data_IF_465146608989
#
_entry.id   IF_465146608989
#
_cell.length_a   1.000
_cell.length_b   1.000
_cell.length_c   1.000
_cell.angle_alpha   90.00
_cell.angle_beta   90.00
_cell.angle_gamma   90.00
#
_symmetry.space_group_name_H-M   'P 1'
#
loop_
_entity.id
_entity.type
_entity.pdbx_description
1 polymer ?
#
# COMPACT_ATOMS: atom_id res chain seq x y z
N UNK A 1 -15.98 -6.07 -65.20
CA UNK A 1 -16.41 -6.89 -63.76
C UNK A 1 -14.54 -6.67 -62.94
N UNK A 2 -13.82 -5.54 -62.80
CA UNK A 2 -12.45 -5.44 -62.16
C UNK A 2 -12.53 -5.26 -60.43
N UNK A 3 -12.30 -7.18 -60.00
CA UNK A 3 -12.24 -6.05 -58.57
C UNK A 3 -10.84 -5.58 -58.33
N UNK A 4 -10.67 -4.25 -57.77
CA UNK A 4 -9.77 -3.31 -56.88
C UNK A 4 -9.71 -3.69 -56.05
N UNK A 5 -8.25 -4.41 -55.47
CA UNK A 5 -7.47 -4.79 -54.32
C UNK A 5 -7.49 -3.41 -53.56
N UNK A 6 -7.95 -3.49 -52.42
CA UNK A 6 -7.89 -2.48 -51.19
C UNK A 6 -7.34 -2.22 -50.55
N UNK A 7 -6.23 -1.78 -50.32
CA UNK A 7 -4.97 -1.77 -49.35
C UNK A 7 -5.47 -1.87 -47.67
N UNK A 8 -5.19 -2.34 -47.25
CA UNK A 8 -5.21 -2.06 -45.80
C UNK A 8 -4.96 -1.32 -44.97
N UNK A 9 -5.29 -0.48 -44.70
CA UNK A 9 -4.68 0.48 -43.65
C UNK A 9 -4.14 -0.38 -42.42
N UNK A 10 -3.11 0.53 -41.57
CA UNK A 10 -2.20 -0.02 -41.01
C UNK A 10 -3.34 0.09 -39.90
N UNK A 11 -3.58 -0.90 -38.34
CA UNK A 11 -4.35 -0.97 -37.51
C UNK A 11 -3.57 -0.17 -36.91
N UNK A 12 -3.71 0.96 -35.76
CA UNK A 12 -3.27 1.47 -34.91
C UNK A 12 -3.40 0.23 -33.49
N UNK A 13 -2.47 -0.17 -33.06
CA UNK A 13 -2.28 -1.17 -31.73
C UNK A 13 -2.64 0.17 -30.28
N UNK A 14 -3.76 -0.54 -29.79
CA UNK A 14 -3.97 0.17 -28.93
C UNK A 14 -3.14 0.44 -27.63
N UNK A 15 -2.76 1.51 -27.04
CA UNK A 15 -1.70 2.01 -26.21
C UNK A 15 -1.77 0.59 -25.57
N UNK A 16 -2.96 0.58 -24.57
CA UNK A 16 -2.98 -1.36 -23.85
C UNK A 16 -2.05 -2.39 -24.42
N UNK A 17 -1.98 -2.56 -25.74
CA UNK A 17 -1.30 -3.93 -25.79
C UNK A 17 -0.01 -3.55 -26.27
N UNK A 18 0.77 -2.26 -26.50
CA UNK A 18 1.87 -1.77 -26.33
C UNK A 18 2.62 -1.70 -24.95
N UNK A 19 1.90 -1.08 -24.22
CA UNK A 19 2.22 -0.89 -22.71
C UNK A 19 2.33 -2.54 -21.94
N UNK A 20 1.04 -3.33 -22.63
CA UNK A 20 1.09 -4.97 -22.43
C UNK A 20 2.47 -5.61 -22.79
N UNK A 21 2.88 -5.65 -24.24
CA UNK A 21 4.34 -5.90 -25.01
C UNK A 21 5.60 -5.69 -23.84
N UNK A 22 5.49 -4.22 -23.82
CA UNK A 22 6.67 -3.74 -23.22
C UNK A 22 6.74 -4.54 -21.62
N UNK A 23 5.78 -4.70 -20.79
CA UNK A 23 5.53 -5.00 -19.52
C UNK A 23 5.97 -6.96 -19.68
N UNK A 24 5.51 -7.48 -20.70
CA UNK A 24 6.20 -8.96 -20.98
C UNK A 24 7.47 -8.91 -21.19
N UNK A 25 8.09 -8.21 -21.87
CA UNK A 25 9.70 -7.85 -22.00
C UNK A 25 10.47 -8.25 -20.83
N UNK A 26 9.95 -7.90 -19.66
CA UNK A 26 10.21 -8.09 -18.62
C UNK A 26 10.76 -9.89 -17.88
N UNK A 27 12.13 -9.82 -17.45
CA UNK A 27 12.48 -11.26 -17.05
C UNK A 27 11.16 -11.79 -16.23
N UNK A 28 10.98 -12.88 -16.06
CA UNK A 28 9.96 -13.57 -15.59
C UNK A 28 8.59 -12.17 -14.91
N UNK A 29 8.37 -12.11 -16.16
CA UNK A 29 6.89 -11.13 -16.60
C UNK A 29 5.83 -12.23 -16.54
N UNK A 30 4.77 -12.46 -15.94
CA UNK A 30 3.82 -13.20 -16.35
C UNK A 30 2.20 -12.77 -16.33
N UNK A 31 1.53 -13.00 -17.01
CA UNK A 31 0.00 -12.23 -16.59
C UNK A 31 -0.96 -13.35 -16.00
N UNK A 32 -1.47 -12.30 -15.11
CA UNK A 32 -2.56 -12.71 -13.97
C UNK A 32 -3.82 -11.97 -14.22
N UNK A 33 -5.36 -12.59 -14.16
CA UNK A 33 -6.37 -12.10 -14.47
C UNK A 33 -6.99 -11.84 -13.01
N UNK A 34 -6.81 -11.59 -11.90
CA UNK A 34 -7.32 -11.26 -10.59
C UNK A 34 -8.79 -11.04 -10.50
N UNK A 35 -8.75 -9.92 -11.21
CA UNK A 35 -10.05 -8.91 -11.38
C UNK A 35 -10.77 -9.02 -12.57
N UNK A 36 -10.53 -9.90 -13.67
CA UNK A 36 -11.01 -9.95 -15.03
C UNK A 36 -10.69 -8.79 -16.08
N UNK A 37 -9.04 -8.21 -15.62
CA UNK A 37 -8.24 -7.60 -16.14
C UNK A 37 -7.11 -7.44 -15.97
N UNK A 38 -5.90 -7.36 -17.24
CA UNK A 38 -4.43 -8.07 -17.39
C UNK A 38 -3.81 -7.46 -16.02
N UNK A 39 -3.49 -8.10 -15.04
CA UNK A 39 -2.10 -7.85 -14.03
C UNK A 39 -1.09 -8.33 -15.00
N UNK A 40 0.33 -8.00 -15.31
CA UNK A 40 1.49 -7.99 -15.61
C UNK A 40 2.22 -8.32 -14.16
N UNK A 41 2.73 -9.40 -13.53
CA UNK A 41 3.78 -9.70 -12.72
C UNK A 41 4.82 -9.93 -13.28
N UNK A 42 5.84 -9.56 -12.35
CA UNK A 42 7.05 -10.01 -11.98
C UNK A 42 7.68 -10.30 -10.09
N UNK A 43 7.83 -11.21 -10.33
CA UNK A 43 8.29 -12.36 -9.08
C UNK A 43 7.34 -12.38 -8.41
N UNK A 44 6.07 -12.70 -8.59
CA UNK A 44 5.27 -12.38 -7.94
C UNK A 44 4.20 -11.43 -7.56
N UNK A 45 4.74 -10.29 -7.64
CA UNK A 45 4.23 -8.81 -7.56
C UNK A 45 3.71 -8.07 -8.73
N UNK A 46 2.76 -7.66 -8.44
CA UNK A 46 1.78 -6.65 -9.83
C UNK A 46 3.21 -5.54 -10.18
N UNK A 47 3.35 -5.61 -11.67
CA UNK A 47 4.42 -4.97 -12.32
C UNK A 47 3.59 -3.63 -13.23
N UNK A 48 2.49 -4.22 -13.65
CA UNK A 48 1.54 -3.45 -14.35
C UNK A 48 0.21 -4.28 -14.30
N UNK A 49 -0.84 -3.38 -14.34
CA UNK A 49 -2.70 -3.86 -14.08
C UNK A 49 -2.95 -2.41 -15.49
N UNK A 50 -3.31 -3.49 -16.64
CA UNK A 50 -3.88 -2.84 -17.81
C UNK A 50 -5.54 -3.53 -17.57
N UNK A 51 -6.21 -2.52 -17.68
CA UNK A 51 -7.52 -2.23 -17.47
C UNK A 51 -8.12 -2.70 -16.23
N UNK A 52 -9.16 -1.82 -15.44
CA UNK A 52 -10.12 -2.05 -14.53
C UNK A 52 -11.60 -2.12 -15.15
N UNK A 53 -12.48 -2.46 -14.66
CA UNK A 53 -14.13 -2.16 -14.92
C UNK A 53 -14.14 -0.57 -15.77
N UNK A 54 -13.04 0.69 -15.13
CA UNK A 54 -13.41 2.20 -16.12
C UNK A 54 -12.30 2.15 -16.86
N UNK A 55 -11.14 1.48 -17.47
CA UNK A 55 -10.36 1.56 -18.15
C UNK A 55 -8.93 1.70 -17.54
N UNK A 56 -8.69 2.21 -16.04
CA UNK A 56 -7.38 1.99 -15.25
C UNK A 56 -6.36 1.48 -15.66
N UNK A 57 -5.14 1.84 -15.87
CA UNK A 57 -4.14 1.21 -16.25
C UNK A 57 -2.85 1.86 -15.20
N UNK A 58 -2.29 1.13 -14.30
CA UNK A 58 -1.41 1.53 -12.68
C UNK A 58 -0.55 0.40 -13.57
N UNK A 59 0.66 1.16 -13.28
CA UNK A 59 2.22 0.44 -13.77
C UNK A 59 3.04 0.55 -11.51
N UNK A 60 3.61 -0.45 -11.54
CA UNK A 60 4.01 -0.55 -10.15
C UNK A 60 5.39 -1.21 -10.45
N UNK A 61 6.65 -0.70 -9.50
CA UNK A 61 7.81 -1.21 -9.77
C UNK A 61 8.20 -2.37 -9.00
N UNK A 62 8.59 -3.55 -9.61
CA UNK A 62 8.69 -4.91 -8.80
C UNK A 62 10.22 -4.72 -7.75
N UNK A 63 10.28 -4.16 -6.63
CA UNK A 63 11.59 -3.62 -5.77
C UNK A 63 11.18 -3.07 -4.70
N UNK A 64 10.24 -2.66 -4.38
CA UNK A 64 10.03 -1.85 -3.16
C UNK A 64 9.65 -2.74 -2.43
N UNK A 65 10.32 -3.62 -1.07
CA UNK A 65 9.74 -4.48 -0.16
C UNK A 65 10.44 -3.96 0.67
N UNK A 66 9.21 -2.97 1.83
CA UNK A 66 9.92 -2.87 2.92
C UNK A 66 10.26 -3.54 3.27
N UNK A 67 11.66 -3.78 4.39
CA UNK A 67 11.90 -4.89 5.35
C UNK A 67 11.80 -4.70 6.86
N UNK A 68 10.94 -4.43 7.18
CA UNK A 68 11.09 -4.10 8.53
C UNK A 68 11.67 -5.34 9.18
N UNK A 69 12.83 -5.18 10.01
CA UNK A 69 13.46 -6.31 10.47
C UNK A 69 13.27 -6.92 12.16
N UNK A 70 12.28 -8.12 12.14
CA UNK A 70 11.83 -8.41 13.23
C UNK A 70 13.01 -9.19 13.63
N UNK A 71 13.72 -8.37 14.73
CA UNK A 71 14.52 -9.67 15.05
C UNK A 71 13.85 -10.45 16.91
N UNK A 72 13.77 -11.32 16.37
CA UNK A 72 13.75 -12.21 17.35
C UNK A 72 14.15 -13.46 17.52
N UNK A 73 15.12 -14.12 18.41
CA UNK A 73 15.55 -15.01 18.47
C UNK A 73 15.56 -15.66 19.92
N UNK A 74 15.20 -16.55 20.00
CA UNK A 74 14.91 -17.61 21.46
C UNK A 74 16.22 -18.16 21.80
N UNK A 75 17.26 -18.14 22.45
CA UNK A 75 18.09 -19.53 22.87
C UNK A 75 17.06 -20.14 24.39
N UNK A 76 17.00 -21.17 24.26
CA UNK A 76 17.77 -21.75 25.55
C UNK A 76 17.58 -23.51 25.52
N UNK A 77 18.22 -24.25 26.25
CA UNK A 77 18.17 -25.98 26.45
C UNK A 77 19.24 -26.30 27.85
N UNK A 78 18.82 -26.78 28.78
CA UNK A 78 18.23 -28.05 28.54
C UNK A 78 17.29 -28.72 29.91
N UNK A 79 16.64 -29.89 29.88
CA UNK A 79 16.19 -30.93 30.53
C UNK A 79 16.16 -30.90 32.44
N UNK A 80 15.61 -30.91 33.32
CA UNK A 80 15.04 -32.03 33.79
C UNK A 80 14.65 -33.92 33.76
N UNK A 81 15.16 -34.50 34.72
CA UNK A 81 14.58 -36.06 34.44
C UNK A 81 14.64 -36.56 36.37
N UNK A 82 13.63 -37.40 36.37
CA UNK A 82 13.49 -38.80 36.85
C UNK A 82 12.17 -38.47 38.31
N UNK A 83 11.58 -39.26 38.84
CA UNK A 83 11.28 -40.68 38.77
C UNK A 83 9.55 -40.93 38.99
N UNK A 84 9.40 -41.80 38.40
CA UNK A 84 8.04 -43.10 38.64
C UNK A 84 7.40 -42.99 40.04
N UNK A 85 5.94 -43.40 40.32
CA UNK A 85 5.18 -43.57 41.02
C UNK A 85 3.72 -44.27 40.51
N UNK A 86 3.63 -45.21 40.60
CA UNK A 86 2.54 -45.96 39.89
C UNK A 86 0.90 -46.01 41.36
N UNK A 87 0.09 -45.24 41.13
CA UNK A 87 -0.93 -46.25 41.75
C UNK A 87 -2.77 -46.20 41.06
N UNK A 88 -3.26 -47.49 40.99
CA UNK A 88 -4.21 -47.71 39.94
C UNK A 88 -5.53 -47.26 40.70
N UNK A 89 -6.38 -46.44 39.75
CA UNK A 89 -7.63 -46.50 40.59
C UNK A 89 -8.66 -46.08 39.28
N UNK A 90 -9.64 -47.05 39.43
CA UNK A 90 -10.96 -47.04 38.61
C UNK A 90 -11.18 -46.04 37.59
N UNK A 91 -11.24 -46.46 36.43
CA UNK A 91 -11.46 -45.39 35.41
C UNK A 91 -12.89 -44.97 35.38
N UNK A 92 -13.46 -44.20 35.76
CA UNK A 92 -14.59 -43.68 35.03
C UNK A 92 -14.15 -43.08 34.02
N UNK A 93 -14.99 -43.60 32.69
CA UNK A 93 -14.43 -42.78 31.30
C UNK A 93 -15.36 -41.33 31.24
N UNK A 94 -15.30 -40.71 32.03
CA UNK A 94 -15.18 -39.14 31.13
C UNK A 94 -14.27 -38.92 30.01
N UNK A 95 -15.25 -38.82 29.37
CA UNK A 95 -15.09 -38.15 27.77
C UNK A 95 -14.52 -37.46 28.20
N UNK A 96 -13.26 -36.79 28.57
CA UNK A 96 -12.65 -35.67 28.86
C UNK A 96 -12.27 -35.14 27.31
N UNK A 97 -12.63 -34.21 26.78
CA UNK A 97 -12.82 -33.41 25.75
C UNK A 97 -11.38 -33.43 25.84
N UNK A 98 -10.01 -33.80 24.82
CA UNK A 98 -8.60 -33.50 24.67
C UNK A 98 -8.72 -31.84 24.87
N UNK A 99 -7.71 -31.50 25.09
CA UNK A 99 -7.18 -30.14 26.03
C UNK A 99 -6.74 -29.77 24.07
N UNK A 100 -7.57 -28.97 24.17
CA UNK A 100 -7.63 -28.11 22.81
C UNK A 100 -6.32 -27.11 22.84
N UNK A 101 -5.74 -27.85 21.68
CA UNK A 101 -3.95 -27.10 21.65
C UNK A 101 -3.81 -25.69 22.02
N UNK A 102 -3.10 -25.48 22.36
CA UNK A 102 -3.07 -23.99 23.21
C UNK A 102 -2.65 -22.95 21.57
N UNK A 103 -3.42 -21.80 21.44
CA UNK A 103 -3.81 -21.23 20.38
C UNK A 103 -2.47 -20.54 20.15
N UNK A 104 -2.06 -20.98 18.96
CA UNK A 104 -0.96 -20.40 18.74
C UNK A 104 -0.87 -18.61 18.63
N UNK A 105 -0.34 -17.53 18.51
CA UNK A 105 0.14 -16.16 17.92
C UNK A 105 0.52 -16.46 16.66
N UNK A 106 -0.10 -15.85 15.40
CA UNK A 106 0.43 -15.66 14.56
C UNK A 106 0.24 -13.99 13.95
N UNK A 107 2.02 -13.83 13.74
CA UNK A 107 2.31 -12.35 13.35
C UNK A 107 1.21 -12.39 11.79
N UNK A 108 0.76 -11.06 11.59
CA UNK A 108 0.23 -10.26 10.56
C UNK A 108 1.38 -10.04 9.52
N UNK A 109 1.39 -10.01 8.45
CA UNK A 109 2.39 -10.18 7.08
C UNK A 109 2.44 -8.82 6.80
N UNK A 110 1.44 -8.05 7.63
CA UNK A 110 1.87 -6.47 7.16
C UNK A 110 0.96 -5.93 8.47
N UNK A 111 1.33 -4.46 8.72
CA UNK A 111 0.78 -4.20 9.91
C UNK A 111 1.56 -2.00 9.59
N UNK A 112 0.62 -1.65 9.22
CA UNK A 112 1.18 -0.47 9.47
C UNK A 112 0.40 0.68 9.84
N UNK A 113 0.68 1.77 10.15
CA UNK A 113 0.18 2.41 11.00
C UNK A 113 1.28 4.02 10.62
N UNK A 114 0.20 5.08 10.21
CA UNK A 114 1.27 6.57 9.67
C UNK A 114 0.37 7.85 8.97
N UNK A 115 1.10 8.63 9.57
CA UNK A 115 0.28 10.22 9.27
C UNK A 115 0.20 10.41 7.87
N UNK A 116 -0.33 10.70 7.04
CA UNK A 116 -0.01 11.57 5.51
C UNK A 116 -0.78 12.77 5.45
N UNK A 117 -0.11 13.87 5.25
CA UNK A 117 0.04 15.18 4.63
C UNK A 117 -0.71 15.74 3.57
N UNK A 118 -1.56 16.20 3.26
CA UNK A 118 -1.31 17.05 1.73
C UNK A 118 -0.70 18.34 2.14
N UNK A 119 -0.07 18.77 1.46
CA UNK A 119 0.78 20.07 1.89
C UNK A 119 -0.08 20.93 1.34
N UNK A 120 -0.26 20.70 -0.29
CA UNK A 120 -0.97 21.79 -0.79
C UNK A 120 -2.53 22.01 -0.75
N UNK A 121 -2.82 21.14 0.29
CA UNK A 121 -4.37 21.32 0.17
C UNK A 121 -4.25 21.70 2.26
N UNK A 122 -3.22 21.32 2.72
CA UNK A 122 -3.42 21.86 4.36
C UNK A 122 -4.39 20.64 5.09
N UNK A 123 -4.15 19.75 4.89
CA UNK A 123 -4.70 18.43 5.38
C UNK A 123 -4.38 17.33 5.65
N UNK A 124 -4.59 16.57 7.35
CA UNK A 124 -3.80 15.45 7.46
C UNK A 124 -4.93 14.41 7.95
N UNK A 125 -4.25 13.24 7.39
CA UNK A 125 -4.82 11.63 7.81
C UNK A 125 -4.44 10.74 8.57
N UNK A 126 -4.70 10.05 9.35
CA UNK A 126 -4.00 8.47 9.59
C UNK A 126 -4.90 7.63 8.98
N UNK A 127 -3.79 6.63 8.71
CA UNK A 127 -4.04 5.84 7.50
C UNK A 127 -3.81 4.14 8.47
N UNK A 128 -3.91 3.21 8.35
CA UNK A 128 -3.81 2.25 9.03
C UNK A 128 -4.32 0.95 8.11
N UNK A 129 -3.09 -0.01 7.65
CA UNK A 129 -3.28 -1.29 7.19
C UNK A 129 -2.91 -2.46 7.58
N UNK A 130 -3.65 -3.56 7.97
CA UNK A 130 -3.29 -4.59 8.34
C UNK A 130 -3.57 -6.20 7.10
N UNK A 131 -2.65 -6.77 6.95
CA UNK A 131 -2.67 -7.80 5.85
C UNK A 131 -2.26 -9.26 6.47
N UNK A 132 -3.25 -10.28 6.57
CA UNK A 132 -2.60 -11.70 6.89
C UNK A 132 -4.07 -12.66 7.15
N UNK A 133 -4.01 -13.52 8.07
CA UNK A 133 -4.75 -14.62 8.07
C UNK A 133 -6.59 -14.60 7.88
N UNK A 134 -7.25 -15.54 7.69
CA UNK A 134 -8.32 -15.67 7.25
C UNK A 134 -9.18 -14.89 8.81
N UNK A 135 -9.68 -13.88 8.79
CA UNK A 135 -9.70 -13.48 10.46
C UNK A 135 -11.50 -13.03 10.64
N UNK A 136 -11.99 -13.72 11.45
CA UNK A 136 -13.45 -13.50 12.14
C UNK A 136 -13.25 -12.15 13.08
N UNK A 137 -12.66 -11.39 13.25
CA UNK A 137 -11.98 -10.38 14.14
C UNK A 137 -10.66 -9.54 13.84
N UNK A 138 -10.72 -8.24 13.40
CA UNK A 138 -9.56 -7.33 13.55
C UNK A 138 -9.68 -6.26 14.02
N UNK A 139 -9.11 -5.83 14.22
CA UNK A 139 -8.75 -4.25 15.22
C UNK A 139 -7.02 -3.69 15.54
N UNK A 140 -7.25 -2.49 16.04
CA UNK A 140 -6.12 -2.20 16.30
C UNK A 140 -6.64 -1.24 17.70
N UNK A 141 -5.16 -1.12 18.35
CA UNK A 141 -5.10 -0.71 20.14
C UNK A 141 -3.91 0.19 20.26
N UNK A 142 -4.10 1.42 20.61
CA UNK A 142 -3.21 2.36 21.19
C UNK A 142 -2.45 2.15 22.15
N UNK A 143 -1.26 3.19 22.43
CA UNK A 143 -0.13 2.52 23.66
C UNK A 143 -1.13 2.61 25.32
N UNK A 144 -1.98 3.21 25.30
CA UNK A 144 -3.08 2.84 26.19
C UNK A 144 -3.67 1.97 26.90
N UNK A 145 -3.85 1.06 25.92
CA UNK A 145 -4.87 0.09 25.77
C UNK A 145 -6.10 0.42 25.11
N UNK A 146 -5.93 1.38 24.63
CA UNK A 146 -7.16 2.27 24.15
C UNK A 146 -7.96 1.49 22.76
N UNK A 147 -8.50 1.11 22.75
CA UNK A 147 -9.31 0.36 21.11
C UNK A 147 -9.91 1.26 20.29
N UNK A 148 -9.09 1.44 19.47
CA UNK A 148 -9.45 2.89 18.14
C UNK A 148 -10.17 2.00 16.75
N UNK A 149 -9.80 0.12 16.98
CA UNK A 149 -10.93 -0.13 15.92
C UNK A 149 -11.29 -1.54 16.22
N UNK A 150 -12.26 -1.94 15.87
CA UNK A 150 -12.82 -3.71 16.01
C UNK A 150 -13.93 -4.00 15.21
N UNK A 151 -13.55 -4.27 14.16
CA UNK A 151 -14.30 -4.90 12.98
C UNK A 151 -14.45 -6.55 13.38
N UNK A 152 -15.59 -6.92 13.52
CA UNK A 152 -16.43 -8.01 13.85
C UNK A 152 -17.02 -8.62 12.50
N UNK A 153 -15.94 -9.69 11.75
CA UNK A 153 -16.61 -10.58 10.46
C UNK A 153 -17.93 -11.11 10.59
N UNK A 154 -18.86 -11.04 10.17
CA UNK A 154 -20.53 -11.81 10.34
C UNK A 154 -20.93 -12.42 9.33
N UNK A 155 -22.05 -13.76 9.68
CA UNK A 155 -22.61 -14.32 8.65
C UNK A 155 -21.14 -15.78 8.26
N UNK A 156 -21.64 -16.14 6.93
CA UNK A 156 -20.64 -16.38 6.03
C UNK A 156 -19.44 -16.16 5.53
N UNK A 157 -19.01 -15.06 5.80
CA UNK A 157 -17.80 -14.46 5.66
C UNK A 157 -16.91 -14.45 7.26
N UNK A 158 -17.29 -14.43 8.12
CA UNK A 158 -16.94 -14.61 9.52
C UNK A 158 -16.93 -16.07 10.05
N UNK A 159 -17.75 -16.56 9.33
CA UNK A 159 -17.86 -18.15 9.87
C UNK A 159 -16.89 -19.40 8.73
N UNK A 160 -16.67 -19.23 7.94
CA UNK A 160 -16.47 -19.96 6.77
C UNK A 160 -15.02 -19.33 6.07
N UNK A 161 -15.40 -18.03 5.41
CA UNK A 161 -14.03 -17.11 4.67
C UNK A 161 -12.90 -16.62 5.15
N UNK A 162 -13.68 -15.64 6.53
CA UNK A 162 -12.28 -14.96 6.55
C UNK A 162 -12.15 -13.40 6.43
N UNK A 163 -11.70 -12.39 6.80
CA UNK A 163 -11.31 -10.90 6.18
C UNK A 163 -9.35 -11.36 6.05
N UNK A 164 -8.55 -11.04 5.39
CA UNK A 164 -7.21 -11.27 5.41
C UNK A 164 -6.85 -9.74 5.53
N UNK A 165 -7.75 -8.60 5.02
CA UNK A 165 -7.24 -7.64 4.86
C UNK A 165 -8.32 -6.81 5.09
N UNK A 166 -7.40 -5.43 6.07
CA UNK A 166 -7.90 -4.73 6.45
C UNK A 166 -7.61 -3.24 6.50
N UNK A 167 -8.02 -1.98 5.57
CA UNK A 167 -7.30 -0.64 5.10
C UNK A 167 -8.32 0.29 5.39
N UNK A 168 -7.75 1.54 6.27
CA UNK A 168 -8.71 2.55 6.45
C UNK A 168 -8.18 4.00 6.53
N UNK A 169 -8.69 5.06 6.54
CA UNK A 169 -8.34 5.90 6.88
C UNK A 169 -9.05 6.56 7.84
N UNK A 170 -8.39 7.63 8.66
CA UNK A 170 -9.19 8.96 9.28
C UNK A 170 -9.87 10.13 8.79
N UNK A 171 -10.88 10.85 8.62
CA UNK A 171 -11.55 12.09 8.23
C UNK A 171 -9.86 12.80 8.13
N UNK A 172 -10.03 13.67 7.11
CA UNK A 172 -9.06 14.39 6.75
C UNK A 172 -9.25 15.89 7.53
N UNK A 173 -9.38 16.91 8.39
CA UNK A 173 -9.64 18.06 8.54
C UNK A 173 -8.50 18.84 8.33
N UNK A 174 -8.92 19.83 7.45
CA UNK A 174 -7.71 21.20 7.06
C UNK A 174 -7.62 21.52 8.30
N UNK A 175 -5.95 22.35 8.32
CA UNK A 175 -5.50 22.93 9.18
C UNK A 175 -5.92 23.95 9.76
N UNK A 176 -6.83 24.78 8.90
CA UNK A 176 -7.68 25.60 9.44
C UNK A 176 -8.91 25.24 10.77
N UNK A 177 -9.66 24.06 10.45
CA UNK A 177 -10.18 23.51 11.51
C UNK A 177 -9.71 22.63 12.49
N UNK A 178 -8.71 21.88 12.19
CA UNK A 178 -7.95 21.51 12.75
C UNK A 178 -6.50 21.68 13.08
N UNK A 179 -5.17 22.19 13.29
CA UNK A 179 -3.97 22.13 12.96
C UNK A 179 -3.20 21.00 12.93
N UNK A 180 -2.09 20.58 12.44
CA UNK A 180 -1.56 19.44 12.37
C UNK A 180 -0.85 18.67 13.89
N UNK A 181 -0.63 19.87 14.28
CA UNK A 181 0.32 18.93 15.97
C UNK A 181 -0.95 18.89 16.54
N UNK A 182 -1.78 19.63 16.63
CA UNK A 182 -2.97 19.08 17.54
C UNK A 182 -3.60 17.88 16.72
N UNK A 183 -3.72 17.90 15.67
CA UNK A 183 -4.43 16.38 15.11
C UNK A 183 -3.70 15.12 15.23
N UNK A 184 -2.08 15.65 15.38
CA UNK A 184 -1.46 14.54 15.86
C UNK A 184 -1.37 14.12 17.10
N UNK A 185 -1.39 15.32 17.70
CA UNK A 185 -1.38 15.31 19.75
C UNK A 185 -2.56 14.28 19.82
N UNK A 186 -3.86 13.87 18.82
CA UNK A 186 -4.85 13.09 19.51
C UNK A 186 -4.47 11.63 19.69
N UNK A 187 -3.62 11.44 18.88
CA UNK A 187 -2.69 9.80 18.68
C UNK A 187 -1.12 10.06 19.27
N UNK A 188 -1.02 9.41 20.58
CA UNK A 188 -0.06 9.04 21.49
C UNK A 188 1.22 8.88 20.43
N UNK A 189 2.42 9.33 20.64
CA UNK A 189 3.68 8.32 19.87
C UNK A 189 4.12 7.18 20.27
N UNK A 190 4.02 5.81 19.80
CA UNK A 190 4.47 4.71 20.04
C UNK A 190 4.03 3.38 19.79
N UNK A 191 3.98 2.52 20.31
CA UNK A 191 3.69 1.07 19.88
C UNK A 191 2.07 0.80 19.45
N UNK A 192 1.88 0.78 18.98
CA UNK A 192 0.07 0.17 18.59
C UNK A 192 0.13 -1.33 17.77
N UNK A 193 -0.97 -1.83 18.56
CA UNK A 193 -1.05 -3.33 18.32
C UNK A 193 -1.95 -3.36 17.46
N UNK A 194 -2.24 -4.28 16.14
CA UNK A 194 -3.14 -5.04 15.62
C UNK A 194 -2.95 -6.23 16.26
N UNK A 195 -4.38 -6.51 16.21
CA UNK A 195 -5.07 -7.92 16.72
C UNK A 195 -6.19 -8.33 15.86
N UNK A 196 -6.37 -9.45 15.44
CA UNK A 196 -7.28 -10.63 14.85
C UNK A 196 -6.95 -11.40 15.64
N UNK A 197 -8.33 -12.43 15.07
CA UNK A 197 -8.77 -13.95 15.21
C UNK A 197 -9.38 -14.52 13.77
N UNK A 198 -8.15 -15.29 13.88
CA UNK A 198 -8.56 -16.45 12.74
C UNK A 198 -10.09 -17.26 13.33
N UNK A 199 -10.56 -18.18 12.06
CA UNK A 199 -11.69 -18.77 12.14
C UNK A 199 -11.22 -19.86 12.89
N UNK A 200 -10.36 -20.59 12.81
CA UNK A 200 -9.53 -21.83 14.05
C UNK A 200 -9.81 -20.96 15.41
N UNK A 201 -9.57 -19.33 15.44
CA UNK A 201 -9.55 -19.03 16.68
C UNK A 201 -8.30 -18.64 17.26
N UNK A 202 -7.34 -18.99 16.25
CA UNK A 202 -5.86 -18.69 17.13
C UNK A 202 -6.12 -16.87 17.16
N UNK A 203 -4.71 -16.19 17.61
CA UNK A 203 -4.63 -15.26 17.57
C UNK A 203 -3.99 -14.13 16.87
N UNK A 204 -4.06 -13.46 15.62
CA UNK A 204 -3.24 -12.89 14.98
C UNK A 204 -2.74 -11.55 15.85
N UNK A 205 -1.35 -11.15 15.59
CA UNK A 205 -0.55 -10.02 16.22
C UNK A 205 0.26 -9.05 15.28
N UNK A 206 0.23 -7.70 15.24
CA UNK A 206 0.83 -7.21 14.52
C UNK A 206 0.88 -5.97 15.34
N UNK A 207 2.46 -5.22 15.20
CA UNK A 207 3.21 -4.08 15.62
C UNK A 207 3.25 -2.88 14.58
N UNK A 208 2.99 -1.50 15.28
CA UNK A 208 3.34 -0.30 14.03
C UNK A 208 4.10 0.54 15.08
N UNK A 209 4.57 1.41 14.79
CA UNK A 209 5.27 2.65 16.00
C UNK A 209 4.77 3.71 14.89
N UNK A 210 3.96 4.37 15.80
CA UNK A 210 3.87 5.95 15.32
C UNK A 210 4.47 6.69 15.87
N UNK A 211 5.21 7.84 15.32
CA UNK A 211 6.17 8.87 15.28
C UNK A 211 5.15 10.35 15.04
N UNK A 212 5.33 11.66 15.30
CA UNK A 212 5.21 12.95 15.08
C UNK A 212 6.10 13.14 13.72
N UNK A 213 7.26 12.51 13.37
CA UNK A 213 8.11 12.90 12.52
C UNK A 213 7.91 13.00 11.12
N UNK A 214 7.49 14.44 10.62
CA UNK A 214 6.92 14.24 9.26
C UNK A 214 7.97 14.69 8.04
N UNK A 215 8.18 13.96 6.93
CA UNK A 215 8.89 14.53 6.06
C UNK A 215 8.86 15.85 5.47
N UNK A 216 9.83 16.66 5.20
CA UNK A 216 9.15 17.60 4.24
C UNK A 216 8.72 17.56 3.06
N UNK A 217 8.27 18.60 2.63
CA UNK A 217 7.48 18.80 1.13
C UNK A 217 8.70 18.66 0.08
N UNK A 218 8.21 17.77 -0.69
CA UNK A 218 8.94 17.48 -2.32
C UNK A 218 8.66 18.81 -2.99
N UNK A 219 9.79 19.35 -3.68
CA UNK A 219 9.84 20.32 -4.34
C UNK A 219 9.80 20.48 -5.91
N UNK A 220 8.49 20.68 -6.56
CA UNK A 220 8.69 19.89 -8.47
C UNK A 220 9.20 20.71 -9.37
N UNK A 221 10.48 20.87 -10.03
CA UNK A 221 10.90 21.08 -10.47
C UNK A 221 10.66 20.98 -11.80
N UNK A 222 9.96 20.03 -11.96
CA UNK A 222 9.81 19.95 -13.92
C UNK A 222 7.91 19.00 -13.71
N UNK A 223 6.47 18.97 -14.24
CA UNK A 223 6.15 20.05 -14.37
C UNK A 223 6.13 21.24 -14.34
N UNK A 224 6.01 22.36 -13.97
CA UNK A 224 5.67 23.57 -13.24
C UNK A 224 4.18 23.79 -13.49
N UNK A 225 3.79 24.68 -12.67
CA UNK A 225 2.31 24.44 -12.05
C UNK A 225 1.61 25.11 -13.45
N UNK A 226 0.61 25.08 -14.05
CA UNK A 226 -0.20 24.86 -14.86
C UNK A 226 0.85 25.08 -16.29
N UNK A 227 1.97 24.45 -16.45
CA UNK A 227 2.51 23.90 -17.23
C UNK A 227 1.97 23.46 -18.48
N UNK A 228 2.57 23.73 -19.89
CA UNK A 228 1.31 23.05 -20.58
C UNK A 228 2.51 21.97 -21.34
N UNK A 229 2.27 20.97 -21.67
CA UNK A 229 3.33 19.66 -21.86
C UNK A 229 2.95 18.89 -22.93
N UNK A 230 4.19 18.74 -24.43
CA UNK A 230 3.42 18.15 -25.44
C UNK A 230 3.17 16.10 -25.00
N UNK A 231 1.78 16.34 -25.41
CA UNK A 231 1.55 14.74 -24.99
C UNK A 231 1.82 13.93 -26.07
N UNK A 232 3.27 14.30 -27.19
CA UNK A 232 3.20 13.19 -27.62
C UNK A 232 4.87 12.47 -27.57
N UNK A 233 5.28 13.84 -26.83
CA UNK A 233 6.72 12.97 -26.10
C UNK A 233 6.86 12.88 -24.80
N UNK A 234 7.85 11.66 -24.44
CA UNK A 234 7.62 11.36 -22.84
C UNK A 234 8.26 12.77 -21.97
N UNK A 235 6.97 12.88 -21.30
CA UNK A 235 7.65 13.78 -19.87
C UNK A 235 8.56 13.07 -18.68
N UNK A 236 9.55 13.91 -18.64
CA UNK A 236 10.98 13.58 -17.82
C UNK A 236 10.38 14.38 -16.39
N UNK A 237 9.51 13.92 -15.42
CA UNK A 237 9.09 14.35 -14.26
C UNK A 237 10.70 14.41 -13.57
N UNK A 238 10.77 15.87 -12.72
CA UNK A 238 11.95 16.18 -11.47
C UNK A 238 11.57 17.04 -10.52
N UNK A 239 11.88 16.69 -9.27
CA UNK A 239 12.10 17.03 -7.81
C UNK A 239 13.32 17.20 -7.58
N UNK A 240 13.35 18.16 -6.43
CA UNK A 240 14.09 18.26 -5.33
C UNK A 240 14.62 17.03 -4.18
N UNK A 241 15.47 17.05 -4.38
CA UNK A 241 15.54 15.96 -3.02
C UNK A 241 15.28 16.43 -1.77
N UNK A 242 14.29 16.09 -1.03
CA UNK A 242 14.01 16.06 0.18
C UNK A 242 15.14 15.90 1.43
N UNK A 243 15.97 17.19 1.79
CA UNK A 243 16.55 16.49 2.76
C UNK A 243 16.65 17.00 3.85
N UNK A 244 15.28 17.77 4.37
CA UNK A 244 15.36 18.00 5.85
C UNK A 244 14.44 16.81 6.59
N UNK A 245 14.99 16.26 7.64
CA UNK A 245 14.73 15.63 8.72
C UNK A 245 14.53 16.90 9.54
N UNK A 246 13.10 17.07 10.07
CA UNK A 246 12.61 17.95 11.18
C UNK A 246 12.67 16.65 11.85
N UNK A 247 12.89 16.18 13.42
CA UNK A 247 14.04 15.72 14.00
C UNK A 247 13.84 14.57 14.88
N UNK A 248 14.75 14.11 15.00
CA UNK A 248 16.13 13.62 14.57
C UNK A 248 16.02 12.14 14.31
N UNK A 249 15.35 11.47 13.83
CA UNK A 249 15.65 9.87 13.26
C UNK A 249 14.92 10.04 12.03
N UNK A 250 13.99 10.74 11.57
CA UNK A 250 13.57 11.17 10.01
C UNK A 250 14.66 10.81 8.65
N UNK A 251 14.29 9.68 8.17
CA UNK A 251 14.80 9.49 6.75
C UNK A 251 13.78 9.25 5.69
N UNK A 252 14.19 10.09 4.69
CA UNK A 252 13.54 9.48 3.90
C UNK A 252 13.68 7.78 3.09
N UNK A 253 12.40 7.07 3.19
CA UNK A 253 12.76 5.92 2.89
C UNK A 253 12.57 5.41 1.13
N UNK A 254 11.42 6.44 0.48
CA UNK A 254 10.76 6.41 -0.71
C UNK A 254 10.03 7.58 -1.25
N UNK A 255 9.93 7.50 -2.38
CA UNK A 255 8.89 8.69 -3.17
C UNK A 255 7.87 7.62 -3.59
N UNK A 256 6.78 8.16 -3.42
CA UNK A 256 5.75 7.74 -4.61
C UNK A 256 5.83 8.74 -5.22
N UNK A 257 5.37 8.67 -6.82
CA UNK A 257 5.70 9.66 -7.71
C UNK A 257 3.72 9.42 -8.48
N UNK A 258 2.86 10.44 -8.07
CA UNK A 258 1.60 9.57 -9.14
C UNK A 258 1.41 10.75 -10.15
N UNK A 259 0.83 10.39 -11.75
CA UNK A 259 0.03 11.38 -12.33
C UNK A 259 -1.13 10.60 -12.54
N UNK A 260 -2.18 11.82 -12.21
CA UNK A 260 -3.03 11.41 -12.77
C UNK A 260 -3.98 12.31 -13.52
N UNK A 261 -5.03 11.66 -14.60
CA UNK A 261 -5.69 12.28 -15.23
C UNK A 261 -6.99 12.84 -14.42
N UNK A 262 -7.50 14.36 -14.67
CA UNK A 262 -8.04 14.93 -13.52
C UNK A 262 -9.60 14.31 -13.88
N UNK A 263 -10.48 14.34 -13.01
CA UNK A 263 -11.53 13.26 -12.28
C UNK A 263 -12.91 13.62 -13.37
N UNK A 264 -12.69 14.79 -14.00
CA UNK A 264 -13.78 15.04 -14.63
C UNK A 264 -14.24 14.72 -15.79
N UNK A 265 -13.09 13.69 -16.59
CA UNK A 265 -13.65 13.33 -17.63
C UNK A 265 -13.63 11.70 -17.64
N UNK A 266 -14.16 11.19 -18.37
CA UNK A 266 -14.96 9.56 -18.58
C UNK A 266 -13.86 8.67 -18.79
N UNK A 267 -12.24 8.77 -18.53
CA UNK A 267 -11.81 7.43 -18.15
C UNK A 267 -10.29 8.27 -17.43
N UNK A 268 -10.34 7.40 -16.11
CA UNK A 268 -9.25 8.16 -15.38
C UNK A 268 -7.98 7.19 -16.25
N UNK A 269 -6.72 7.86 -15.69
CA UNK A 269 -5.68 7.15 -16.01
C UNK A 269 -4.66 7.45 -14.59
N UNK A 270 -3.88 6.63 -14.30
CA UNK A 270 -3.21 6.59 -12.88
C UNK A 270 -1.49 5.86 -13.25
N UNK A 271 -0.75 6.96 -13.26
CA UNK A 271 0.72 6.24 -13.39
C UNK A 271 1.19 6.40 -11.85
N UNK A 272 1.50 5.44 -11.37
CA UNK A 272 1.81 6.05 -10.05
C UNK A 272 3.17 4.76 -10.21
N UNK A 273 4.31 5.51 -9.05
CA UNK A 273 5.50 4.26 -8.72
C UNK A 273 6.57 4.98 -7.76
N UNK A 274 6.62 3.40 -7.00
CA UNK A 274 7.98 3.89 -6.13
C UNK A 274 9.34 4.08 -6.34
N UNK A 275 9.87 5.00 -6.04
CA UNK A 275 10.89 5.27 -6.50
C UNK A 275 11.89 5.38 -5.05
N UNK A 276 13.50 5.20 -5.53
CA UNK A 276 14.28 4.94 -4.22
C UNK A 276 14.41 6.61 -3.76
N UNK A 277 15.13 6.69 -2.44
CA UNK A 277 14.99 7.64 -1.88
C UNK A 277 16.31 8.92 -2.12
N UNK A 278 16.56 8.27 -2.72
CA UNK A 278 18.33 9.00 -3.95
C UNK A 278 17.54 9.49 -5.48
N UNK A 279 15.85 8.98 -6.08
CA UNK A 279 15.29 9.29 -6.84
C UNK A 279 15.39 10.21 -7.02
N UNK A 280 15.58 11.48 -8.05
CA UNK A 280 14.49 12.77 -7.85
C UNK A 280 13.89 13.20 -9.65
N UNK A 281 14.09 12.34 -9.94
CA UNK A 281 13.14 12.03 -11.82
C UNK A 281 12.75 10.96 -11.90
N UNK A 282 11.70 10.63 -13.02
CA UNK A 282 10.92 9.67 -13.35
C UNK A 282 10.59 9.95 -14.54
N UNK A 283 10.83 8.83 -15.53
CA UNK A 283 9.54 9.53 -16.67
C UNK A 283 8.69 8.63 -17.49
N UNK A 284 7.52 9.70 -17.42
CA UNK A 284 6.25 9.05 -18.12
C UNK A 284 6.01 8.97 -19.68
N UNK A 285 5.99 8.18 -19.81
CA UNK A 285 5.92 7.49 -21.55
C UNK A 285 4.65 8.32 -22.25
N UNK A 286 5.04 9.02 -23.21
CA UNK A 286 3.74 9.58 -24.19
C UNK A 286 2.50 9.53 -24.33
N UNK A 287 2.71 7.92 -24.36
CA UNK A 287 1.20 7.11 -24.43
C UNK A 287 0.37 7.22 -23.58
N UNK A 288 0.53 7.55 -22.28
CA UNK A 288 -0.03 7.87 -20.72
C UNK A 288 -0.74 9.23 -21.03
N UNK A 289 -0.59 10.06 -22.36
CA UNK A 289 -1.31 11.37 -22.52
C UNK A 289 -2.15 11.38 -23.60
N UNK A 290 -3.30 12.26 -23.17
CA UNK A 290 -4.04 12.45 -24.46
C UNK A 290 -4.22 13.78 -24.28
N UNK A 291 -4.42 14.75 -25.91
CA UNK A 291 -3.86 15.74 -25.82
C UNK A 291 -4.95 16.71 -25.41
N UNK A 292 -5.68 17.63 -24.90
CA UNK A 292 -5.83 19.32 -24.38
C UNK A 292 -6.55 18.49 -23.00
N UNK A 293 -6.00 18.12 -22.30
CA UNK A 293 -6.75 17.48 -20.92
C UNK A 293 -5.39 17.78 -19.87
N UNK A 294 -6.39 17.76 -18.20
CA UNK A 294 -6.10 18.36 -17.41
C UNK A 294 -5.25 17.08 -16.48
N UNK A 295 -4.20 17.64 -15.62
CA UNK A 295 -3.46 16.28 -15.24
C UNK A 295 -2.65 16.58 -13.91
N UNK A 296 -2.69 15.80 -12.74
CA UNK A 296 -2.11 16.42 -11.41
C UNK A 296 -0.82 15.43 -11.34
N UNK A 297 0.50 16.02 -10.72
CA UNK A 297 1.23 15.50 -10.51
C UNK A 297 1.25 15.17 -9.30
N UNK A 298 1.50 14.45 -8.05
CA UNK A 298 1.88 14.12 -6.64
C UNK A 298 2.87 13.19 -6.49
N UNK A 299 3.53 14.04 -5.85
CA UNK A 299 4.80 13.06 -5.02
C UNK A 299 4.57 13.39 -3.38
N UNK A 300 4.37 11.83 -2.88
CA UNK A 300 4.82 11.92 -1.45
C UNK A 300 5.88 11.38 -1.21
N UNK A 301 6.59 12.13 -0.45
CA UNK A 301 8.04 11.93 0.33
C UNK A 301 7.35 10.91 1.52
N UNK A 302 7.92 9.82 1.79
CA UNK A 302 7.64 8.96 2.75
C UNK A 302 9.33 8.98 3.88
N UNK A 303 9.25 9.41 4.56
CA UNK A 303 10.30 8.65 6.31
C UNK A 303 10.51 7.33 6.20
N UNK A 304 10.92 6.55 7.50
CA UNK A 304 11.12 5.34 7.71
C UNK A 304 9.92 4.65 8.47
N UNK A 305 9.10 6.17 9.51
CA UNK A 305 8.19 5.08 9.87
C UNK A 305 6.61 5.21 9.59
N UNK A 306 7.08 5.46 7.97
CA UNK A 306 5.57 5.08 7.11
C UNK A 306 4.99 6.46 7.12
N UNK A 307 5.51 7.92 7.76
CA UNK A 307 4.73 9.28 8.07
C UNK A 307 4.85 9.90 6.30
N UNK A 308 3.99 10.25 5.69
CA UNK A 308 4.37 10.81 4.24
C UNK A 308 3.69 12.27 4.27
N UNK A 309 4.35 13.09 3.19
CA UNK A 309 4.08 14.69 2.72
C UNK A 309 3.96 14.15 1.57
N UNK A 310 2.71 14.81 1.19
CA UNK A 310 2.36 14.57 -0.58
C UNK A 310 2.25 16.20 -1.14
N UNK A 311 2.79 16.52 -2.21
CA UNK A 311 2.50 17.84 -2.74
C UNK A 311 2.13 17.19 -4.41
N UNK A 312 0.87 18.39 -4.42
CA UNK A 312 -0.07 18.32 -5.84
C UNK A 312 -0.24 18.90 -6.70
N UNK A 313 0.87 18.96 -8.30
CA UNK A 313 0.95 19.73 -9.48
C UNK A 313 0.53 19.68 -10.15
N UNK A 314 -0.69 20.42 -10.42
CA UNK A 314 -1.26 20.55 -11.80
C UNK A 314 -0.59 20.92 -13.20
N UNK A 315 -1.15 20.67 -14.08
CA UNK A 315 -0.71 20.77 -15.52
C UNK A 315 -1.66 20.16 -16.50
N UNK A 316 -0.84 20.90 -18.08
CA UNK A 316 -2.03 20.65 -19.28
C UNK A 316 -1.20 20.11 -20.04
N UNK A 317 -2.01 19.12 -20.86
CA UNK A 317 -1.17 18.98 -22.25
C UNK A 317 -1.85 19.70 -23.72
N UNK A 318 -0.91 20.11 -24.17
CA UNK A 318 -1.43 20.66 -26.14
C UNK A 318 -2.72 19.94 -26.72
#
# INVERSE_FOLDING_TARGET
MTLKKSKRAGAKREPCEELRTFALSFPDAYEEFPWGHCAIKVNKKIFVTLGGEDGALSMSRPGATMRTRSNNTPRWIPAFLIPLGAVSAVALVSIAAAPKAPREIIAFEEAELFFEQNATDGDLGLHFKVDGEDSSRLGLVGPNNRVLVDVKVKGNLGQVIGLTELFSESAEPSFDDLPADEFMALFEPGEYRFFGRTLGGDTAEGVATLTHDMPGEAVLIAPLEDEEVDPTEDLELMWELVDDPAPPESVIECYEVVVEKDMDDERLRVFSIFMLPTDTSVRVPAEFFEAGKDYKVEILAQETSGNRTAIEVPFTTE
#
